data_IF_375022561181
#
_entry.id   IF_375022561181
#
_cell.length_a   1.000
_cell.length_b   1.000
_cell.length_c   1.000
_cell.angle_alpha   90.00
_cell.angle_beta   90.00
_cell.angle_gamma   90.00
#
_symmetry.space_group_name_H-M   'P 1'
#
loop_
_entity.id
_entity.type
_entity.pdbx_description
1 polymer ?
#
# COMPACT_ATOMS: atom_id res chain seq x y z
N UNK A 1 9.67 -3.74 -34.63
CA UNK A 1 10.24 -3.16 -32.82
C UNK A 1 8.66 -3.83 -31.97
N UNK A 2 8.87 -4.72 -31.49
CA UNK A 2 7.61 -5.51 -30.75
C UNK A 2 8.75 -5.58 -29.47
N UNK A 3 7.49 -4.76 -28.35
CA UNK A 3 7.78 -4.92 -27.14
C UNK A 3 7.42 -6.12 -26.31
N UNK A 4 8.09 -6.72 -26.01
CA UNK A 4 8.00 -8.11 -24.90
C UNK A 4 7.11 -7.56 -23.70
N UNK A 5 6.30 -8.24 -23.37
CA UNK A 5 5.81 -8.31 -21.79
C UNK A 5 6.74 -8.57 -20.96
N UNK A 6 7.03 -7.43 -19.95
CA UNK A 6 7.64 -7.34 -18.82
C UNK A 6 7.58 -8.94 -18.12
N UNK A 7 8.45 -9.84 -17.87
CA UNK A 7 7.99 -11.32 -17.47
C UNK A 7 8.30 -10.67 -15.97
N UNK A 8 6.52 -11.00 -15.19
CA UNK A 8 6.64 -10.86 -13.61
C UNK A 8 7.50 -11.91 -12.83
N UNK A 9 8.34 -11.87 -12.46
CA UNK A 9 9.41 -12.66 -11.50
C UNK A 9 8.36 -12.89 -10.79
N UNK A 10 8.79 -13.98 -10.45
CA UNK A 10 7.53 -14.75 -9.50
C UNK A 10 8.13 -14.59 -7.87
N UNK A 11 6.69 -13.83 -7.34
CA UNK A 11 6.98 -14.09 -5.48
C UNK A 11 7.09 -12.23 -5.01
N UNK A 12 5.97 -12.16 -5.40
CA UNK A 12 5.42 -10.85 -4.30
C UNK A 12 3.76 -11.05 -4.12
N UNK A 13 3.62 -11.39 -2.98
CA UNK A 13 2.24 -11.94 -2.03
C UNK A 13 1.87 -10.61 -2.42
N UNK A 14 0.14 -10.75 -3.19
CA UNK A 14 -0.46 -9.37 -3.68
C UNK A 14 -0.80 -9.05 -2.44
N UNK A 15 -0.31 -7.26 -2.50
CA UNK A 15 -0.95 -6.64 -1.30
C UNK A 15 -2.65 -6.80 -1.62
N UNK A 16 -3.19 -6.97 -0.16
CA UNK A 16 -4.77 -6.70 0.20
C UNK A 16 -4.98 -5.73 -0.37
N UNK A 17 -5.45 -4.92 -1.64
CA UNK A 17 -5.63 -3.61 -1.78
C UNK A 17 -7.54 -3.37 -1.67
N UNK A 18 -8.02 -4.41 -1.66
CA UNK A 18 -9.38 -3.50 -1.29
C UNK A 18 -9.27 -3.38 0.65
N UNK A 19 -8.67 -4.57 1.22
CA UNK A 19 -8.51 -4.14 2.19
C UNK A 19 -8.11 -2.32 2.74
N UNK A 20 -6.65 -1.99 2.18
CA UNK A 20 -6.13 -1.48 2.26
C UNK A 20 -6.89 0.10 2.13
N UNK A 21 -7.93 -0.28 0.88
CA UNK A 21 -8.70 1.05 0.75
C UNK A 21 -9.54 1.05 1.18
N UNK A 22 -10.40 0.25 2.08
CA UNK A 22 -11.41 0.27 2.88
C UNK A 22 -10.41 1.06 4.43
N UNK A 23 -9.56 0.35 4.90
CA UNK A 23 -8.85 1.07 6.05
C UNK A 23 -8.76 2.41 5.72
N UNK A 24 -8.31 3.22 4.83
CA UNK A 24 -8.39 4.22 4.84
C UNK A 24 -9.63 5.81 3.94
N UNK A 25 -10.50 4.30 4.38
CA UNK A 25 -11.34 5.11 3.55
C UNK A 25 -11.88 5.36 2.60
N UNK A 26 -11.17 4.86 1.41
CA UNK A 26 -11.25 5.55 0.29
C UNK A 26 -12.43 5.02 -0.67
N UNK A 27 -13.77 5.60 -0.80
CA UNK A 27 -14.39 4.92 -1.68
C UNK A 27 -14.47 5.36 -2.97
N UNK A 28 -13.63 5.97 -3.83
CA UNK A 28 -14.02 5.96 -5.31
C UNK A 28 -13.29 4.47 -6.36
N UNK A 29 -12.93 4.26 -7.28
CA UNK A 29 -12.25 3.77 -7.99
C UNK A 29 -11.12 4.03 -8.39
N UNK A 30 -10.54 3.30 -8.03
CA UNK A 30 -8.55 3.77 -7.93
C UNK A 30 -8.12 4.02 -9.53
N UNK A 31 -7.74 4.92 -10.00
CA UNK A 31 -7.36 4.87 -11.25
C UNK A 31 -5.83 5.23 -11.66
N UNK A 32 -4.59 5.43 -12.04
CA UNK A 32 -3.79 6.19 -12.31
C UNK A 32 -3.50 7.38 -12.51
N UNK A 33 -4.18 8.00 -11.96
CA UNK A 33 -4.44 10.07 -12.08
C UNK A 33 -3.99 10.53 -11.04
N UNK A 34 -3.69 11.80 -11.51
CA UNK A 34 -3.15 12.78 -10.02
C UNK A 34 -4.43 12.75 -9.13
N UNK A 35 -5.84 12.81 -9.67
CA UNK A 35 -6.87 13.16 -8.78
C UNK A 35 -6.87 11.91 -7.49
N UNK A 36 -7.01 11.22 -8.39
CA UNK A 36 -6.60 9.63 -7.35
C UNK A 36 -5.33 9.60 -6.07
N UNK A 37 -4.40 9.72 -6.78
CA UNK A 37 -3.17 9.85 -5.69
C UNK A 37 -3.40 10.62 -4.90
N UNK A 38 -3.97 11.87 -4.99
CA UNK A 38 -4.09 13.19 -4.11
C UNK A 38 -4.88 12.58 -3.00
N UNK A 39 -6.02 11.92 -3.73
CA UNK A 39 -7.01 11.37 -2.50
C UNK A 39 -6.55 10.35 -1.65
N UNK A 40 -5.93 9.42 -2.15
CA UNK A 40 -5.03 8.21 -1.88
C UNK A 40 -4.52 8.51 -0.53
N UNK A 41 -3.53 9.88 -0.68
CA UNK A 41 -2.58 10.15 -0.26
C UNK A 41 -2.71 10.93 0.90
N UNK A 42 -4.07 11.52 0.74
CA UNK A 42 -4.70 12.16 1.67
C UNK A 42 -5.54 11.65 3.23
N UNK A 43 -6.22 10.09 2.53
CA UNK A 43 -6.87 9.82 3.09
C UNK A 43 -5.93 8.42 4.02
N UNK A 44 -4.69 8.39 3.62
CA UNK A 44 -3.62 7.85 4.31
C UNK A 44 -2.97 8.47 5.36
N UNK A 45 -2.66 9.75 5.22
CA UNK A 45 -2.15 10.40 5.94
C UNK A 45 -3.21 10.72 7.27
N UNK A 46 -4.38 11.02 7.04
CA UNK A 46 -5.55 11.28 7.97
C UNK A 46 -5.61 10.14 8.60
N UNK A 47 -5.47 8.84 8.17
CA UNK A 47 -6.00 7.72 9.33
C UNK A 47 -4.71 6.68 9.73
N UNK A 48 -3.67 6.89 9.07
CA UNK A 48 -3.02 6.03 9.69
C UNK A 48 -1.73 6.64 10.68
N UNK A 49 -2.02 6.32 11.78
CA UNK A 49 -1.42 6.89 12.94
C UNK A 49 0.91 7.13 12.41
N UNK A 50 1.64 7.96 12.25
CA UNK A 50 2.63 7.72 12.48
C UNK A 50 3.03 6.95 13.75
N UNK A 51 3.87 6.40 14.15
CA UNK A 51 4.42 5.82 15.22
C UNK A 51 5.91 5.19 15.39
N UNK A 52 6.71 4.91 16.64
CA UNK A 52 7.73 3.93 16.89
C UNK A 52 7.49 2.89 17.93
N UNK A 53 6.48 3.04 18.53
CA UNK A 53 6.30 2.05 19.78
C UNK A 53 7.23 0.94 19.84
N UNK A 54 6.83 0.18 18.52
CA UNK A 54 7.72 -1.39 18.59
C UNK A 54 9.36 -1.00 18.90
N UNK A 55 10.30 -0.18 18.12
CA UNK A 55 11.50 0.36 18.48
C UNK A 55 11.86 0.27 20.08
N UNK A 56 10.75 0.90 20.58
CA UNK A 56 10.98 1.82 21.92
C UNK A 56 11.00 0.45 23.07
N UNK A 57 10.01 -0.46 22.61
CA UNK A 57 9.66 -1.53 23.19
C UNK A 57 10.95 -2.57 23.00
N UNK A 58 11.66 -2.49 22.08
CA UNK A 58 12.39 -3.11 21.48
C UNK A 58 11.96 -4.67 20.64
N UNK A 59 10.83 -4.64 20.32
CA UNK A 59 10.03 -5.70 19.45
C UNK A 59 10.34 -5.42 18.21
N UNK A 60 10.92 -6.17 17.44
CA UNK A 60 11.42 -6.40 16.31
C UNK A 60 10.67 -6.09 14.95
N UNK A 61 10.83 -4.96 13.83
CA UNK A 61 9.94 -4.47 13.58
C UNK A 61 9.96 -4.84 11.83
N UNK A 62 8.76 -5.50 11.23
CA UNK A 62 9.08 -6.78 10.18
C UNK A 62 8.37 -6.04 8.94
N UNK A 63 9.12 -6.05 7.92
CA UNK A 63 8.68 -5.31 6.68
C UNK A 63 7.92 -6.25 5.37
N UNK A 64 8.06 -7.64 5.42
CA UNK A 64 7.39 -9.01 5.05
C UNK A 64 6.13 -8.69 4.98
N UNK A 65 5.23 -8.81 3.70
CA UNK A 65 4.03 -9.19 3.59
C UNK A 65 3.52 -10.16 4.22
N UNK A 66 2.74 -10.18 4.46
CA UNK A 66 1.86 -11.71 5.14
C UNK A 66 1.91 -12.44 4.29
N UNK A 67 2.13 -13.79 4.04
CA UNK A 67 1.65 -14.60 2.86
C UNK A 67 0.52 -15.17 3.05
#
# INVERSE_FOLDING_TARGET
MLSAPLSAAPGKSAMNLEGYLSRIGFKGTPRADLNTLRALHRAHAETIPYENLDVQLRTPVTRAAPD
#
